data_IF_793046951690
#
_entry.id   IF_793046951690
#
_cell.length_a   1.000
_cell.length_b   1.000
_cell.length_c   1.000
_cell.angle_alpha   90.00
_cell.angle_beta   90.00
_cell.angle_gamma   90.00
#
_symmetry.space_group_name_H-M   'P 1'
#
loop_
_entity.id
_entity.type
_entity.pdbx_description
1 polymer ?
#
# COMPACT_ATOMS: atom_id res chain seq x y z
N UNK A 1 12.89 1.40 -2.15
CA UNK A 1 12.08 1.80 -3.20
C UNK A 1 12.64 3.23 -3.67
N UNK A 2 14.39 3.44 -3.71
CA UNK A 2 14.78 4.52 -3.99
C UNK A 2 14.76 4.61 -5.25
N UNK A 3 15.11 4.09 -5.95
CA UNK A 3 15.36 3.71 -7.25
C UNK A 3 14.19 4.17 -7.85
N UNK A 4 13.41 3.11 -8.03
CA UNK A 4 12.14 3.04 -9.11
C UNK A 4 10.93 4.64 -8.13
N UNK A 5 11.37 5.15 -6.90
CA UNK A 5 10.65 5.68 -6.46
C UNK A 5 11.25 7.61 -7.17
N UNK A 6 12.04 7.57 -8.09
CA UNK A 6 12.79 8.73 -8.63
C UNK A 6 12.18 8.91 -10.48
N UNK A 7 11.69 7.54 -10.55
CA UNK A 7 10.72 7.76 -12.09
C UNK A 7 9.97 8.80 -11.78
N UNK A 8 9.86 10.34 -13.18
CA UNK A 8 9.05 10.27 -13.09
C UNK A 8 7.90 10.54 -13.97
N UNK A 9 8.00 9.62 -14.62
CA UNK A 9 6.03 9.11 -15.31
C UNK A 9 5.97 7.99 -15.04
N UNK A 10 6.54 7.31 -14.06
CA UNK A 10 6.01 5.88 -13.53
C UNK A 10 4.59 6.14 -13.22
N UNK A 11 3.47 5.92 -13.97
CA UNK A 11 2.61 6.13 -13.43
C UNK A 11 1.57 4.19 -12.73
N UNK A 12 2.08 3.35 -13.12
CA UNK A 12 1.68 2.08 -12.51
C UNK A 12 2.99 1.54 -12.01
N UNK A 13 2.82 0.84 -11.05
CA UNK A 13 4.02 -0.38 -10.35
C UNK A 13 3.17 -1.77 -10.10
N UNK A 14 3.51 -2.75 -10.15
CA UNK A 14 3.30 -3.95 -10.44
C UNK A 14 4.32 -4.84 -9.41
N UNK A 15 4.47 -5.46 -8.51
CA UNK A 15 5.25 -5.93 -7.89
C UNK A 15 4.53 -7.37 -7.12
N UNK A 16 4.85 -8.78 -8.29
CA UNK A 16 4.16 -9.60 -8.25
C UNK A 16 5.50 -10.42 -7.15
N UNK A 17 5.20 -11.90 -7.17
CA UNK A 17 6.00 -12.53 -6.76
C UNK A 17 7.18 -12.57 -6.96
N UNK A 18 8.33 -12.67 -6.34
CA UNK A 18 9.86 -12.64 -6.17
C UNK A 18 10.30 -11.57 -6.68
N UNK A 19 9.14 -10.36 -6.73
CA UNK A 19 9.91 -8.91 -7.04
C UNK A 19 10.85 -8.36 -6.03
N UNK A 20 10.54 -8.69 -4.73
CA UNK A 20 11.21 -8.53 -3.38
C UNK A 20 11.01 -9.86 -2.77
N UNK A 21 12.40 -9.98 -2.17
CA UNK A 21 12.66 -11.18 -1.33
C UNK A 21 13.40 -10.94 -0.49
N UNK A 22 13.28 -11.61 0.76
CA UNK A 22 13.73 -11.35 2.12
C UNK A 22 12.21 -11.90 3.05
N UNK A 23 12.86 -11.97 4.28
CA UNK A 23 11.83 -12.47 5.50
C UNK A 23 10.84 -12.00 6.29
N UNK A 24 11.43 -10.35 6.01
CA UNK A 24 10.51 -9.08 6.13
C UNK A 24 11.03 -7.87 4.64
N UNK A 25 9.88 -7.43 4.18
CA UNK A 25 9.67 -6.38 3.47
C UNK A 25 8.98 -5.24 4.24
N UNK A 26 9.51 -4.09 3.91
CA UNK A 26 9.15 -3.29 4.81
C UNK A 26 9.76 -1.99 3.82
N UNK A 27 8.35 -1.24 3.22
CA UNK A 27 8.20 -0.23 2.82
C UNK A 27 8.17 0.85 3.49
N UNK A 28 8.67 2.05 3.35
CA UNK A 28 8.85 3.31 4.07
C UNK A 28 9.00 4.10 2.52
N UNK A 29 7.91 5.07 2.27
CA UNK A 29 7.80 6.00 1.21
C UNK A 29 8.05 7.29 2.01
N UNK A 30 8.48 7.93 1.96
CA UNK A 30 8.85 9.37 1.96
C UNK A 30 8.27 9.95 1.24
N UNK A 31 8.53 11.48 1.41
CA UNK A 31 8.00 12.19 0.76
C UNK A 31 8.44 12.71 -0.72
N UNK A 32 8.02 12.76 -1.64
CA UNK A 32 9.04 12.96 -3.17
C UNK A 32 9.06 11.89 -3.90
N UNK A 33 8.82 11.13 -3.56
CA UNK A 33 8.97 9.61 -4.11
C UNK A 33 7.35 9.33 -5.08
N UNK A 34 8.27 9.28 -6.55
CA UNK A 34 7.34 8.20 -7.52
C UNK A 34 5.69 9.26 -7.32
N UNK A 35 5.94 10.76 -8.04
CA UNK A 35 5.73 11.91 -8.25
C UNK A 35 3.86 11.74 -8.98
N UNK A 36 4.38 10.58 -10.04
CA UNK A 36 3.26 10.39 -11.03
C UNK A 36 2.55 8.84 -11.01
N UNK A 37 3.00 8.25 -9.74
CA UNK A 37 2.40 6.70 -9.67
C UNK A 37 0.56 6.77 -9.28
N UNK A 38 0.12 6.40 -9.93
CA UNK A 38 -1.28 6.26 -10.06
C UNK A 38 -2.15 4.87 -9.34
N UNK A 39 -1.29 3.85 -9.40
CA UNK A 39 -1.78 2.89 -9.27
C UNK A 39 -0.28 1.83 -8.57
N UNK A 40 -0.52 1.32 -7.57
CA UNK A 40 0.41 0.45 -7.27
C UNK A 40 -0.36 -0.91 -6.56
N UNK A 41 0.25 -2.11 -6.81
CA UNK A 41 -0.35 -3.64 -7.14
C UNK A 41 1.23 -4.46 -6.53
N UNK A 42 0.77 -4.85 -5.18
CA UNK A 42 1.49 -6.04 -4.90
C UNK A 42 1.07 -7.43 -4.43
N UNK A 43 1.32 -8.48 -5.63
CA UNK A 43 0.85 -9.56 -5.26
C UNK A 43 1.89 -10.88 -4.60
N UNK A 44 1.34 -11.71 -3.84
CA UNK A 44 2.54 -12.68 -3.43
C UNK A 44 3.80 -12.53 -3.03
N UNK A 45 3.68 -11.47 -1.97
CA UNK A 45 4.62 -10.84 -1.19
C UNK A 45 4.95 -11.73 0.16
N UNK A 46 5.09 -12.84 0.31
CA UNK A 46 5.30 -13.48 1.40
C UNK A 46 5.78 -13.03 2.73
N UNK A 47 6.88 -11.97 2.49
CA UNK A 47 7.91 -11.60 3.33
C UNK A 47 7.26 -9.81 4.14
N UNK A 48 6.26 -9.71 3.15
CA UNK A 48 5.49 -8.31 3.32
C UNK A 48 5.33 -8.11 4.60
N UNK A 49 5.84 -7.22 5.59
CA UNK A 49 5.16 -6.82 7.21
C UNK A 49 5.00 -5.31 6.77
N UNK A 50 5.02 -4.06 6.63
CA UNK A 50 4.70 -2.72 6.45
C UNK A 50 4.87 -2.26 5.24
N UNK A 51 3.92 -0.96 5.15
CA UNK A 51 3.79 -0.07 4.32
C UNK A 51 3.49 1.13 5.54
N UNK A 52 4.85 2.05 5.16
CA UNK A 52 4.82 3.44 5.90
C UNK A 52 4.34 4.51 5.14
N UNK A 53 3.45 5.28 4.77
CA UNK A 53 3.19 6.38 4.07
C UNK A 53 3.34 7.59 4.93
N UNK A 54 4.92 8.72 4.66
CA UNK A 54 4.90 9.83 5.24
C UNK A 54 3.88 10.98 4.67
N UNK A 55 4.05 11.74 5.29
CA UNK A 55 3.17 13.51 4.64
C UNK A 55 4.14 13.35 3.16
N UNK A 56 3.10 13.98 2.19
CA UNK A 56 3.41 14.13 0.92
C UNK A 56 3.97 12.91 -0.28
N UNK A 57 4.18 11.95 0.61
CA UNK A 57 4.34 10.37 -0.37
C UNK A 57 3.48 10.17 -1.13
N UNK A 58 3.79 9.40 -2.57
CA UNK A 58 2.57 9.07 -3.49
C UNK A 58 1.07 10.17 -3.60
N UNK A 59 1.64 11.38 -3.97
CA UNK A 59 0.94 12.46 -4.39
C UNK A 59 -0.24 12.03 -5.00
N UNK A 60 0.14 10.90 -5.92
CA UNK A 60 -0.90 10.58 -7.00
C UNK A 60 -1.91 9.23 -7.16
N UNK A 61 -1.42 8.57 -6.21
CA UNK A 61 -1.73 7.28 -5.90
C UNK A 61 -2.86 7.49 -5.70
N UNK A 62 -4.05 6.84 -6.39
CA UNK A 62 -5.43 6.52 -6.59
C UNK A 62 -5.75 5.49 -6.18
N UNK A 63 -5.02 3.81 -6.66
CA UNK A 63 -5.49 2.37 -5.92
C UNK A 63 -4.49 1.76 -5.61
N UNK A 64 -4.88 1.08 -4.10
CA UNK A 64 -3.93 -0.03 -3.85
C UNK A 64 -4.66 -1.06 -3.88
N UNK A 65 -3.58 -2.25 -4.57
CA UNK A 65 -3.88 -3.61 -5.12
C UNK A 65 -3.02 -4.25 -4.36
N UNK A 66 -3.63 -4.86 -2.72
CA UNK A 66 -2.62 -6.04 -2.70
C UNK A 66 -3.56 -7.24 -2.38
N UNK A 67 -2.87 -8.35 -2.76
CA UNK A 67 -2.83 -9.74 -2.89
C UNK A 67 -1.98 -10.90 -2.77
N UNK A 68 -2.56 -11.66 -1.73
CA UNK A 68 -1.98 -12.70 -1.29
C UNK A 68 -0.98 -12.14 -0.50
N UNK A 69 -0.73 -11.16 0.28
CA UNK A 69 0.94 -10.67 1.14
C UNK A 69 -0.26 -10.70 2.84
N UNK A 70 -0.37 -11.98 3.36
CA UNK A 70 -1.13 -11.93 4.22
C UNK A 70 -0.82 -12.00 5.94
N UNK A 71 1.01 -11.95 5.58
CA UNK A 71 1.74 -11.63 7.05
C UNK A 71 2.26 -10.28 7.49
N UNK A 72 1.31 -9.14 6.83
CA UNK A 72 1.42 -8.19 7.73
C UNK A 72 1.21 -8.12 9.03
N UNK A 73 1.61 -7.19 9.54
CA UNK A 73 1.46 -6.65 10.93
C UNK A 73 -0.06 -6.25 11.25
N UNK A 74 -0.09 -5.81 12.27
CA UNK A 74 -1.67 -5.47 12.88
C UNK A 74 -1.58 -3.86 12.56
N UNK A 75 -0.49 -2.94 12.29
CA UNK A 75 -0.48 -2.20 11.80
C UNK A 75 0.78 -1.67 10.66
N UNK A 76 0.19 -3.18 9.65
CA UNK A 76 1.20 -3.33 8.52
C UNK A 76 0.95 -2.33 7.98
N UNK A 77 0.12 -1.61 7.68
CA UNK A 77 -0.10 -0.29 6.64
C UNK A 77 -0.68 0.95 7.47
N UNK A 78 0.19 1.90 7.36
CA UNK A 78 0.13 3.14 7.91
C UNK A 78 0.19 4.50 7.56
N UNK A 79 -0.04 5.83 7.95
CA UNK A 79 -0.59 6.89 7.03
C UNK A 79 -0.76 6.68 5.81
N UNK A 80 -2.19 5.94 5.73
CA UNK A 80 -3.19 5.81 4.77
C UNK A 80 -3.71 7.15 4.52
N UNK A 81 -4.05 8.19 5.72
CA UNK A 81 -4.37 9.24 5.93
C UNK A 81 -4.12 10.64 5.30
N UNK A 82 -2.47 10.39 4.75
CA UNK A 82 -1.92 11.07 4.67
C UNK A 82 -1.80 10.85 2.98
N UNK A 83 -2.33 10.03 2.04
CA UNK A 83 -2.91 9.19 0.96
C UNK A 83 -4.05 10.50 0.35
N UNK A 84 -3.71 11.73 -0.19
CA UNK A 84 -4.42 12.77 -0.27
C UNK A 84 -5.03 12.42 -1.98
N UNK A 85 -4.63 11.32 -2.80
CA UNK A 85 -5.55 11.24 -3.56
C UNK A 85 -5.68 9.82 -3.78
N UNK A 86 -5.77 9.23 -3.03
CA UNK A 86 -6.12 7.41 -2.57
C UNK A 86 -7.82 7.82 -2.60
N UNK A 87 -8.35 6.44 -3.66
CA UNK A 87 -9.48 6.36 -3.63
C UNK A 87 -10.18 4.86 -3.57
N UNK A 88 -9.08 4.09 -3.75
CA UNK A 88 -9.16 2.23 -3.80
C UNK A 88 -8.72 1.98 -2.97
N UNK A 89 -8.65 1.09 -1.93
CA UNK A 89 -8.17 -0.11 -1.70
C UNK A 89 -8.48 -1.31 -1.78
N UNK A 90 -7.73 -2.27 -2.42
CA UNK A 90 -8.40 -3.45 -2.85
C UNK A 90 -7.51 -4.79 -1.94
N UNK A 91 -8.35 -5.57 -0.95
CA UNK A 91 -7.12 -6.82 -0.68
C UNK A 91 -8.22 -7.86 -0.73
N UNK A 92 -7.23 -8.93 -1.32
CA UNK A 92 -7.32 -10.49 -1.50
C UNK A 92 -6.81 -11.07 -0.85
N UNK A 93 -7.34 -11.90 0.20
CA UNK A 93 -6.11 -12.55 0.94
C UNK A 93 -7.07 -12.69 2.45
N UNK A 94 -6.78 -13.84 3.17
CA UNK A 94 -7.20 -13.73 4.63
C UNK A 94 -6.15 -13.22 5.98
N UNK A 95 -6.51 -12.12 5.63
CA UNK A 95 -6.13 -10.62 6.04
C UNK A 95 -6.85 -10.95 7.79
N UNK A 96 -5.69 -10.66 9.10
CA UNK A 96 -6.19 -10.48 10.63
C UNK A 96 -7.15 -9.54 10.79
N UNK A 97 -8.01 -9.49 11.90
CA UNK A 97 -9.13 -8.85 11.87
C UNK A 97 -8.33 -7.65 12.45
N UNK A 98 -7.64 -7.32 13.63
CA UNK A 98 -6.94 -5.92 14.06
C UNK A 98 -6.11 -5.14 12.96
N UNK A 99 -5.07 -5.77 12.16
CA UNK A 99 -4.77 -5.09 10.40
C UNK A 99 -6.20 -4.54 9.52
N UNK A 100 -7.61 -5.73 9.83
CA UNK A 100 -8.74 -4.78 9.23
C UNK A 100 -8.95 -4.34 9.66
N UNK A 101 -9.18 -3.77 10.87
CA UNK A 101 -9.88 -2.54 11.48
C UNK A 101 -9.06 -1.90 11.98
N UNK A 102 -7.74 -1.36 12.31
CA UNK A 102 -6.62 -0.45 11.70
C UNK A 102 -6.60 0.49 10.27
N UNK A 103 -6.68 -0.56 9.64
CA UNK A 103 -7.05 -0.25 8.13
C UNK A 103 -7.81 0.34 7.99
N UNK A 104 -9.33 -0.02 8.05
CA UNK A 104 -10.70 0.85 7.85
C UNK A 104 -10.59 1.97 9.13
N UNK A 105 -9.79 2.14 10.15
CA UNK A 105 -9.68 3.57 10.81
C UNK A 105 -8.95 4.54 10.17
N UNK A 106 -7.80 4.20 9.59
CA UNK A 106 -6.97 4.96 8.59
C UNK A 106 -7.88 5.68 7.51
N UNK A 107 -8.46 4.48 6.46
CA UNK A 107 -8.97 5.08 5.68
C UNK A 107 -10.59 5.91 5.56
N UNK A 108 -11.18 6.32 7.03
CA UNK A 108 -12.12 6.77 7.33
C UNK A 108 -12.11 8.07 7.70
N UNK A 109 -10.39 8.24 8.36
CA UNK A 109 -10.02 9.74 8.46
C UNK A 109 -9.27 9.97 6.87
N UNK A 110 -9.29 9.81 6.41
CA UNK A 110 -8.78 10.30 4.96
C UNK A 110 -9.78 10.93 4.41
N UNK A 111 -9.14 12.27 3.85
CA UNK A 111 -9.67 13.25 3.03
C UNK A 111 -10.90 12.71 2.12
N UNK A 112 -10.59 12.22 1.64
CA UNK A 112 -11.41 10.88 0.39
C UNK A 112 -11.94 9.87 0.44
N UNK A 113 -11.93 9.80 2.11
CA UNK A 113 -13.14 8.21 2.23
C UNK A 113 -12.72 6.93 1.41
N UNK A 114 -11.65 6.16 1.39
CA UNK A 114 -11.44 5.74 0.15
C UNK A 114 -12.18 4.47 0.07
N UNK A 115 -12.71 4.15 -0.63
CA UNK A 115 -13.38 2.93 -0.83
C UNK A 115 -12.77 1.61 -0.54
N UNK A 116 -13.05 0.74 0.14
CA UNK A 116 -12.16 -0.88 1.10
C UNK A 116 -12.79 -1.71 0.36
N UNK A 117 -12.47 -2.24 -0.50
CA UNK A 117 -12.77 -3.62 -1.10
C UNK A 117 -11.95 -4.87 -0.27
N UNK A 118 -12.69 -5.90 -0.24
CA UNK A 118 -12.02 -7.09 0.25
C UNK A 118 -12.61 -8.37 0.16
N UNK A 119 -11.63 -9.06 -0.64
CA UNK A 119 -12.51 -10.73 -0.12
C UNK A 119 -11.31 -11.89 0.08
N UNK A 120 -11.16 -12.70 0.94
CA UNK A 120 -10.45 -13.77 0.70
C UNK A 120 -10.16 -14.48 -0.07
N UNK A 121 -9.15 -15.56 -0.01
CA UNK A 121 -8.76 -16.71 -1.08
C UNK A 121 -9.22 -18.01 -0.46
#
# INVERSE_FOLDING_TARGET
MEVLGKLPHLASLRLWKDSFQGEEIIFHFQQGLFPSLVMLELSDQDGLKSFTFMNGALPRLQSLYVENCIHVDNNGFSGMSFLTSLKEVMLKGDYNNKFMDNLRTQLTQNQNQPILKWAST
#
